data_IF_213361703771
#
_entry.id   IF_213361703771
#
_cell.length_a   1.000
_cell.length_b   1.000
_cell.length_c   1.000
_cell.angle_alpha   90.00
_cell.angle_beta   90.00
_cell.angle_gamma   90.00
#
_symmetry.space_group_name_H-M   'P 1'
#
loop_
_entity.id
_entity.type
_entity.pdbx_description
1 polymer ?
#
# COMPACT_ATOMS: atom_id res chain seq x y z
N UNK A 1 -36.87 31.09 -0.42
CA UNK A 1 -35.19 31.97 -1.06
C UNK A 1 -34.63 30.90 -0.33
N UNK A 2 -34.24 30.68 0.84
CA UNK A 2 -33.25 29.57 2.23
C UNK A 2 -33.14 28.16 1.29
N UNK A 3 -34.19 28.00 1.05
CA UNK A 3 -34.02 26.11 0.39
C UNK A 3 -33.38 26.10 -0.17
N UNK A 4 -33.92 27.05 -1.51
CA UNK A 4 -33.55 27.31 -2.49
C UNK A 4 -31.69 27.23 -2.71
N UNK A 5 -30.85 28.02 -1.90
CA UNK A 5 -29.73 28.28 -1.88
C UNK A 5 -29.05 27.25 -0.73
N UNK A 6 -29.92 26.51 0.05
CA UNK A 6 -29.37 25.02 0.73
C UNK A 6 -28.94 23.62 -0.35
N UNK A 7 -30.10 23.27 -1.55
CA UNK A 7 -29.59 23.13 -2.64
C UNK A 7 -29.21 23.00 -3.57
N UNK A 8 -28.55 24.26 -3.79
CA UNK A 8 -27.25 24.69 -4.38
C UNK A 8 -26.14 24.17 -3.46
N UNK A 9 -26.12 24.25 -2.74
CA UNK A 9 -24.80 24.01 -1.69
C UNK A 9 -24.58 22.67 -2.00
N UNK A 10 -25.76 21.67 -1.78
CA UNK A 10 -25.83 20.56 -1.75
C UNK A 10 -25.20 19.84 -2.72
N UNK A 11 -25.29 20.41 -3.93
CA UNK A 11 -25.34 19.96 -4.96
C UNK A 11 -23.40 20.41 -5.34
N UNK A 12 -23.36 21.89 -5.09
CA UNK A 12 -21.60 21.98 -5.01
C UNK A 12 -20.76 20.81 -4.50
N UNK A 13 -21.32 20.79 -3.13
CA UNK A 13 -20.40 19.38 -2.19
C UNK A 13 -20.72 18.43 -3.01
N UNK A 14 -21.28 17.34 -3.31
CA UNK A 14 -21.47 16.33 -4.49
C UNK A 14 -20.73 16.40 -5.68
N UNK A 15 -20.42 17.52 -6.57
CA UNK A 15 -19.84 17.58 -7.62
C UNK A 15 -18.50 18.03 -7.38
N UNK A 16 -18.22 18.17 -6.09
CA UNK A 16 -16.62 18.45 -5.46
C UNK A 16 -16.05 17.08 -5.14
N UNK A 17 -16.76 16.04 -4.85
CA UNK A 17 -15.92 14.55 -4.65
C UNK A 17 -15.51 14.00 -5.62
N UNK A 18 -15.70 14.09 -6.82
CA UNK A 18 -15.31 14.01 -8.29
C UNK A 18 -14.35 13.99 -8.72
N UNK A 19 -13.70 15.53 -8.30
CA UNK A 19 -12.65 16.44 -8.94
C UNK A 19 -11.31 15.16 -9.57
N UNK A 20 -10.83 14.45 -8.10
CA UNK A 20 -10.13 13.92 -8.86
C UNK A 20 -9.93 11.99 -9.09
N UNK A 21 -11.10 11.64 -9.51
CA UNK A 21 -11.61 10.13 -9.89
C UNK A 21 -10.47 10.02 -11.05
N UNK A 22 -10.08 10.88 -11.55
CA UNK A 22 -8.97 10.55 -13.06
C UNK A 22 -7.84 11.08 -12.94
N UNK A 23 -7.26 10.94 -11.78
CA UNK A 23 -5.48 11.23 -11.67
C UNK A 23 -4.66 9.96 -11.71
N UNK A 24 -5.34 8.96 -12.49
CA UNK A 24 -4.90 8.10 -13.16
C UNK A 24 -3.82 7.10 -14.50
N UNK A 25 -3.28 6.86 -14.66
CA UNK A 25 -2.55 6.13 -15.74
C UNK A 25 -3.70 5.09 -16.27
N UNK A 26 -4.05 5.31 -17.63
CA UNK A 26 -4.89 4.20 -17.69
C UNK A 26 -4.51 2.80 -17.58
N UNK A 27 -5.63 2.04 -17.71
CA UNK A 27 -5.15 0.19 -17.23
C UNK A 27 -3.86 -0.25 -17.75
N UNK A 28 -4.07 0.28 -19.23
CA UNK A 28 -3.21 -0.36 -20.15
C UNK A 28 -1.84 0.54 -20.16
N UNK A 29 -1.81 1.68 -19.84
CA UNK A 29 -0.61 2.45 -19.88
C UNK A 29 0.07 1.81 -18.14
N UNK A 30 -0.20 1.30 -17.78
CA UNK A 30 0.23 0.36 -16.65
C UNK A 30 1.71 -0.60 -17.32
N UNK A 31 1.42 -1.15 -18.48
CA UNK A 31 1.95 -2.47 -18.80
C UNK A 31 3.42 -1.99 -18.96
N UNK A 32 3.81 -0.70 -19.17
CA UNK A 32 5.30 -0.35 -19.75
C UNK A 32 5.93 0.03 -18.15
N UNK A 33 5.43 -0.01 -16.76
CA UNK A 33 5.54 0.52 -15.82
C UNK A 33 6.01 -1.01 -14.95
N UNK A 34 5.02 -1.42 -15.21
CA UNK A 34 5.35 -2.98 -14.08
C UNK A 34 6.43 -3.57 -15.00
N UNK A 35 7.65 -4.00 -14.67
CA UNK A 35 8.74 -4.44 -14.64
C UNK A 35 8.48 -5.48 -14.15
N UNK A 36 9.23 -6.71 -14.56
CA UNK A 36 9.84 -7.95 -13.86
C UNK A 36 10.18 -8.09 -12.61
N UNK A 37 11.24 -6.96 -12.43
CA UNK A 37 11.77 -6.73 -11.06
C UNK A 37 11.03 -5.96 -10.03
N UNK A 38 9.66 -5.53 -10.40
CA UNK A 38 8.99 -5.03 -9.16
C UNK A 38 7.71 -6.17 -8.67
N UNK A 39 7.95 -7.12 -8.96
CA UNK A 39 7.17 -8.13 -8.07
C UNK A 39 8.13 -8.71 -6.66
N UNK A 40 7.15 -9.00 -6.08
CA UNK A 40 7.69 -9.10 -4.42
C UNK A 40 8.49 -10.15 -4.43
N UNK A 41 9.55 -10.14 -4.12
CA UNK A 41 10.64 -10.50 -3.29
C UNK A 41 11.43 -11.12 -4.92
N UNK A 42 11.90 -10.44 -6.05
CA UNK A 42 12.37 -10.59 -7.62
C UNK A 42 14.06 -11.19 -6.89
N UNK A 43 14.34 -10.49 -6.16
CA UNK A 43 15.68 -10.64 -5.55
C UNK A 43 15.68 -11.68 -4.14
N UNK A 44 16.09 -13.10 -4.07
CA UNK A 44 16.42 -13.67 -3.25
C UNK A 44 17.09 -13.17 -2.06
N UNK A 45 18.45 -12.31 -2.32
CA UNK A 45 19.23 -11.85 -1.68
C UNK A 45 18.78 -10.56 -0.56
N UNK A 46 17.79 -9.99 -1.63
CA UNK A 46 17.53 -8.46 -0.26
C UNK A 46 16.32 -9.02 0.24
N UNK A 47 15.12 -10.30 -0.17
CA UNK A 47 14.64 -10.76 0.45
C UNK A 47 15.08 -11.50 1.99
N UNK A 48 16.79 -12.06 1.61
CA UNK A 48 17.16 -12.55 2.83
C UNK A 48 17.64 -11.53 3.86
N UNK A 49 17.98 -10.50 2.85
CA UNK A 49 18.60 -9.07 4.00
C UNK A 49 17.78 -8.87 4.55
N UNK A 50 16.57 -8.62 4.31
CA UNK A 50 15.49 -7.71 4.72
C UNK A 50 14.80 -8.86 5.96
N UNK A 51 14.73 -10.27 5.60
CA UNK A 51 14.42 -10.86 7.13
C UNK A 51 15.62 -10.55 8.28
N UNK A 52 16.96 -10.67 7.83
CA UNK A 52 18.12 -10.78 8.76
C UNK A 52 17.74 -9.64 9.81
N UNK A 53 17.41 -8.67 8.76
CA UNK A 53 17.12 -6.81 9.39
C UNK A 53 16.17 -7.20 10.57
N UNK A 54 15.12 -7.70 9.52
CA UNK A 54 13.52 -7.54 10.54
C UNK A 54 13.82 -8.72 11.89
N UNK A 55 14.68 -10.18 11.86
CA UNK A 55 15.06 -10.65 13.07
C UNK A 55 15.74 -10.07 13.52
N UNK A 56 16.68 -9.41 13.25
CA UNK A 56 17.39 -8.95 14.23
C UNK A 56 16.74 -7.31 15.02
N UNK A 57 16.08 -6.96 14.37
CA UNK A 57 14.65 -5.99 15.32
C UNK A 57 13.50 -6.62 16.10
N UNK A 58 13.34 -7.18 15.62
CA UNK A 58 11.83 -7.95 16.02
C UNK A 58 12.02 -9.23 16.42
N UNK A 59 13.12 -10.02 16.74
CA UNK A 59 13.03 -11.72 17.06
C UNK A 59 12.35 -11.59 18.09
N UNK A 60 11.96 -10.78 19.26
CA UNK A 60 11.10 -10.77 20.53
C UNK A 60 9.39 -10.81 19.95
N UNK A 61 9.12 -10.66 19.03
CA UNK A 61 7.78 -10.54 18.61
C UNK A 61 7.20 -11.34 17.47
N UNK A 62 8.53 -12.32 16.95
CA UNK A 62 8.21 -13.48 16.36
C UNK A 62 8.07 -13.10 14.99
N UNK A 63 8.91 -14.04 13.99
CA UNK A 63 9.24 -13.85 12.76
C UNK A 63 8.00 -14.52 11.70
N UNK A 64 8.07 -14.42 10.37
CA UNK A 64 7.20 -14.97 9.80
C UNK A 64 7.20 -16.53 9.59
N UNK A 65 7.93 -16.90 10.23
CA UNK A 65 8.12 -18.76 10.11
C UNK A 65 7.51 -19.20 11.14
N UNK A 66 7.13 -20.33 11.38
CA UNK A 66 6.34 -21.35 12.34
C UNK A 66 7.72 -21.76 13.66
N UNK A 67 8.76 -21.31 13.87
CA UNK A 67 9.66 -20.66 15.28
C UNK A 67 10.42 -19.71 15.39
N UNK A 68 9.29 -18.36 15.00
CA UNK A 68 10.02 -16.99 15.81
C UNK A 68 9.32 -16.85 16.70
N UNK A 69 10.07 -16.69 17.71
CA UNK A 69 9.31 -15.81 18.71
C UNK A 69 10.21 -16.00 20.03
N UNK A 70 10.70 -15.17 20.23
CA UNK A 70 11.50 -15.04 22.11
C UNK A 70 12.93 -15.61 22.23
N UNK A 71 13.74 -15.03 22.60
CA UNK A 71 15.14 -15.19 23.18
C UNK A 71 16.01 -16.24 22.21
N UNK A 72 15.38 -16.84 21.24
CA UNK A 72 16.12 -17.32 20.38
C UNK A 72 16.86 -18.65 20.36
N UNK A 73 16.51 -19.20 21.68
CA UNK A 73 16.84 -20.92 21.94
C UNK A 73 15.91 -21.95 20.77
N UNK A 74 16.74 -22.47 19.92
CA UNK A 74 16.64 -23.66 19.48
C UNK A 74 17.57 -24.81 20.13
#
# INVERSE_FOLDING_TARGET
MLANIKIGLLLFVVFSLTACSDLGVKPWERDILSKSEMTFSDSPMDAAFDDHIYFSKEASSGGRSFSGGGCGCN
#
